data_IF_708491583087
#
_entry.id   IF_708491583087
#
_cell.length_a   1.000
_cell.length_b   1.000
_cell.length_c   1.000
_cell.angle_alpha   90.00
_cell.angle_beta   90.00
_cell.angle_gamma   90.00
#
_symmetry.space_group_name_H-M   'P 1'
#
loop_
_entity.id
_entity.type
_entity.pdbx_description
1 polymer ?
#
# COMPACT_ATOMS: atom_id res chain seq x y z
N UNK A 1 12.37 22.83 -10.78
CA UNK A 1 12.13 22.91 -9.62
C UNK A 1 11.71 23.93 -9.39
N UNK A 2 11.66 25.14 -9.28
CA UNK A 2 11.84 26.51 -8.83
C UNK A 2 10.34 26.84 -9.39
N UNK A 3 9.99 26.43 -11.09
CA UNK A 3 8.29 26.37 -11.36
C UNK A 3 7.40 25.82 -10.97
N UNK A 4 7.68 24.92 -9.89
CA UNK A 4 6.87 24.00 -8.65
C UNK A 4 6.11 24.89 -7.92
N UNK A 5 7.26 25.75 -7.43
CA UNK A 5 7.26 26.82 -6.28
C UNK A 5 6.13 27.82 -6.39
N UNK A 6 6.28 28.74 -7.59
CA UNK A 6 5.18 29.70 -8.35
C UNK A 6 4.66 29.37 -9.38
N UNK A 7 4.52 28.28 -10.25
CA UNK A 7 3.27 27.97 -11.14
C UNK A 7 2.07 26.82 -10.91
N UNK A 8 2.26 25.91 -9.48
CA UNK A 8 1.77 25.07 -9.00
C UNK A 8 0.52 25.42 -8.63
N UNK A 9 -0.55 24.80 -8.60
CA UNK A 9 -2.19 24.73 -8.33
C UNK A 9 -2.17 24.56 -6.54
N UNK A 10 -0.72 24.26 -6.03
CA UNK A 10 -0.26 24.09 -4.88
C UNK A 10 -0.75 25.15 -3.65
N UNK A 11 -1.52 24.92 -2.40
CA UNK A 11 -1.81 26.07 -1.63
C UNK A 11 -0.63 26.28 -0.64
N UNK A 12 0.23 24.98 -0.34
CA UNK A 12 1.60 24.92 0.30
C UNK A 12 2.63 24.11 -0.71
N UNK A 13 3.03 25.12 -1.38
CA UNK A 13 4.10 24.39 -2.95
C UNK A 13 5.75 23.61 -1.73
N UNK A 14 5.73 24.19 -1.26
CA UNK A 14 7.41 24.27 -0.53
C UNK A 14 7.02 22.87 0.45
N UNK A 15 6.34 22.73 1.06
CA UNK A 15 6.12 21.71 2.03
C UNK A 15 5.69 20.20 1.00
N UNK A 16 4.69 20.56 0.23
CA UNK A 16 4.21 19.20 -0.73
C UNK A 16 5.80 19.27 -1.41
N UNK A 17 5.97 19.92 -1.79
CA UNK A 17 7.14 19.55 -2.44
C UNK A 17 8.37 19.09 -1.26
N UNK A 18 8.61 19.33 -0.10
CA UNK A 18 9.10 18.36 0.75
C UNK A 18 8.80 17.04 1.06
N UNK A 19 7.68 17.18 1.01
CA UNK A 19 7.20 15.94 1.19
C UNK A 19 7.19 14.76 0.08
N UNK A 20 7.34 15.29 -1.15
CA UNK A 20 7.64 14.88 -2.33
C UNK A 20 8.78 13.99 -2.68
N UNK A 21 9.75 15.05 -2.12
CA UNK A 21 11.08 14.40 -1.84
C UNK A 21 11.59 13.23 -1.05
N UNK A 22 10.52 13.40 0.40
CA UNK A 22 10.78 12.50 1.36
C UNK A 22 10.46 11.74 0.95
N UNK A 23 9.47 11.21 -0.16
CA UNK A 23 8.71 10.18 -0.39
C UNK A 23 9.79 9.29 -1.52
N UNK A 24 10.37 10.48 -2.58
CA UNK A 24 11.41 9.65 -3.11
C UNK A 24 12.55 9.16 -2.31
N UNK A 25 13.37 9.70 -1.06
CA UNK A 25 14.22 9.31 -0.66
C UNK A 25 14.06 8.50 0.21
N UNK A 26 12.93 7.89 0.86
CA UNK A 26 12.54 6.59 1.41
C UNK A 26 12.51 5.60 0.36
N UNK A 27 11.68 5.75 -0.60
CA UNK A 27 11.54 5.11 -1.63
C UNK A 27 13.30 4.03 -2.32
N UNK A 28 14.42 4.99 -1.61
CA UNK A 28 15.84 4.87 -2.54
C UNK A 28 15.55 5.49 -4.28
N UNK A 29 14.68 6.13 -5.00
CA UNK A 29 14.46 6.81 -5.67
C UNK A 29 14.57 8.15 -5.77
N UNK A 30 15.56 9.02 -5.54
CA UNK A 30 16.51 10.17 -5.64
C UNK A 30 16.44 11.08 -6.65
N UNK A 31 15.29 11.04 -7.43
CA UNK A 31 15.74 11.43 -8.99
C UNK A 31 14.91 12.69 -9.18
N UNK A 32 14.86 13.74 -9.64
CA UNK A 32 13.93 14.98 -9.76
C UNK A 32 12.73 14.44 -10.66
N UNK A 33 13.04 13.46 -11.63
CA UNK A 33 12.20 13.37 -12.61
C UNK A 33 10.82 12.22 -11.18
N UNK A 34 11.36 11.44 -10.42
CA UNK A 34 10.83 10.72 -9.92
C UNK A 34 9.53 11.67 -9.02
N UNK A 35 10.06 12.77 -8.22
CA UNK A 35 10.02 14.08 -7.65
C UNK A 35 8.67 14.58 -8.61
N UNK A 36 8.37 14.59 -10.01
CA UNK A 36 7.91 15.46 -10.66
C UNK A 36 7.00 14.43 -10.66
N UNK A 37 7.01 13.21 -11.17
CA UNK A 37 6.10 12.02 -11.31
C UNK A 37 5.10 12.22 -10.02
N UNK A 38 5.02 12.27 -8.63
CA UNK A 38 4.72 12.31 -7.69
C UNK A 38 4.10 13.64 -7.70
N UNK A 39 4.09 15.06 -7.91
CA UNK A 39 3.69 16.10 -7.64
C UNK A 39 2.21 16.22 -8.85
N UNK A 40 2.64 16.01 -10.05
CA UNK A 40 2.29 15.25 -11.01
C UNK A 40 0.89 14.71 -11.26
N UNK A 41 1.20 13.51 -10.12
CA UNK A 41 -0.06 12.35 -9.38
C UNK A 41 -1.08 13.48 -8.71
N UNK A 42 -0.36 13.66 -7.60
CA UNK A 42 -1.46 14.29 -6.80
C UNK A 42 -1.79 15.71 -7.58
N UNK A 43 -1.85 16.42 -8.36
CA UNK A 43 -1.98 17.59 -8.70
C UNK A 43 -3.34 17.09 -9.64
N UNK A 44 -2.93 15.92 -10.84
CA UNK A 44 -4.22 15.43 -10.87
C UNK A 44 -5.16 14.94 -9.97
N UNK A 45 -5.15 14.63 -8.94
CA UNK A 45 -6.01 13.96 -8.07
C UNK A 45 -6.52 15.49 -6.90
N UNK A 46 -6.14 16.42 -7.58
CA UNK A 46 -6.66 17.63 -6.86
C UNK A 46 -5.89 17.67 -5.42
N UNK A 47 -5.15 16.85 -4.99
CA UNK A 47 -4.53 17.23 -3.63
C UNK A 47 -3.96 17.90 -3.55
N UNK A 48 -4.16 19.23 -2.93
CA UNK A 48 -3.76 20.45 -3.04
C UNK A 48 -2.73 20.85 -2.03
N UNK A 49 -2.76 20.42 -0.69
CA UNK A 49 -1.95 20.55 0.89
C UNK A 49 -1.48 19.12 1.17
N UNK A 50 -0.99 18.90 2.09
CA UNK A 50 0.02 18.16 2.79
C UNK A 50 -1.28 17.16 3.62
N UNK A 51 -1.98 18.07 4.11
CA UNK A 51 -3.47 17.29 5.08
C UNK A 51 -4.08 16.32 4.19
N UNK A 52 -4.20 16.87 3.30
CA UNK A 52 -4.84 15.91 1.85
C UNK A 52 -4.53 14.85 1.33
N UNK A 53 -3.28 14.88 1.08
CA UNK A 53 -2.10 14.01 0.84
C UNK A 53 -1.75 12.93 2.24
N UNK A 54 -1.80 13.16 3.23
CA UNK A 54 -1.74 12.56 4.28
C UNK A 54 -3.27 11.71 4.51
N UNK A 55 -4.15 12.36 4.49
CA UNK A 55 -5.26 11.31 4.44
C UNK A 55 -5.30 10.42 3.57
N UNK A 56 -5.12 11.19 2.14
CA UNK A 56 -5.43 9.82 0.94
C UNK A 56 -4.40 8.74 0.80
N UNK A 57 -2.82 9.06 1.71
CA UNK A 57 -2.28 8.04 1.75
C UNK A 57 -2.80 6.92 3.04
N UNK A 58 -3.11 7.30 4.22
CA UNK A 58 -3.83 6.48 5.23
C UNK A 58 -5.06 5.75 4.73
N UNK A 59 -5.51 6.15 3.63
CA UNK A 59 -6.94 5.02 2.87
C UNK A 59 -6.37 4.61 2.01
N UNK A 60 -5.32 4.53 1.57
CA UNK A 60 -4.58 3.66 0.62
C UNK A 60 -3.52 2.73 1.38
N UNK A 61 -3.37 2.29 2.67
CA UNK A 61 -2.85 1.23 3.23
C UNK A 61 -3.69 0.21 3.09
N UNK A 62 -3.51 -1.19 3.11
CA UNK A 62 -3.92 -2.02 3.27
C UNK A 62 -4.72 -2.22 4.35
N UNK A 63 -5.91 -2.27 4.65
CA UNK A 63 -6.36 -2.62 6.05
C UNK A 63 -5.84 -4.08 6.00
N UNK A 64 -5.18 -4.50 7.17
CA UNK A 64 -4.58 -5.52 7.68
C UNK A 64 -6.27 -6.57 7.62
N UNK A 65 -5.47 -7.47 6.32
CA UNK A 65 -7.25 -8.26 6.69
C UNK A 65 -6.57 -9.39 7.60
N UNK A 66 -7.69 -9.20 8.42
CA UNK A 66 -7.55 -10.06 9.36
C UNK A 66 -7.58 -11.74 8.79
N UNK A 67 -6.34 -12.55 8.74
CA UNK A 67 -6.28 -13.58 8.07
C UNK A 67 -7.45 -14.79 8.84
N UNK A 68 -8.53 -14.68 8.04
CA UNK A 68 -9.45 -15.94 8.23
C UNK A 68 -8.43 -17.11 8.18
N UNK A 69 -8.37 -18.16 9.16
CA UNK A 69 -7.76 -19.39 8.82
C UNK A 69 -8.10 -19.81 7.58
N UNK A 70 -7.09 -19.87 6.88
CA UNK A 70 -7.00 -20.94 5.72
C UNK A 70 -8.06 -22.33 6.08
N UNK A 71 -9.06 -22.25 4.99
CA UNK A 71 -9.58 -23.10 5.14
C UNK A 71 -8.97 -24.10 4.15
N UNK A 72 -8.61 -25.24 4.72
CA UNK A 72 -7.90 -26.19 3.55
C UNK A 72 -8.68 -26.70 2.20
N UNK A 73 -8.28 -26.40 1.38
CA UNK A 73 -8.55 -27.06 -0.18
C UNK A 73 -7.77 -28.51 -0.24
N UNK A 74 -8.53 -29.33 0.42
CA UNK A 74 -8.54 -30.55 0.35
C UNK A 74 -9.49 -31.49 0.87
N UNK A 75 -9.97 -32.21 0.54
CA UNK A 75 -10.88 -33.84 1.11
C UNK A 75 -10.42 -33.78 2.91
N UNK A 76 -11.76 -33.03 3.13
CA UNK A 76 -12.21 -33.79 4.77
C UNK A 76 -11.78 -34.44 5.55
N UNK A 77 -10.75 -34.76 6.03
CA UNK A 77 -9.87 -35.93 6.51
C UNK A 77 -10.64 -36.04 8.13
N UNK A 78 -12.30 -37.14 8.60
CA UNK A 78 -12.20 -36.85 9.66
C UNK A 78 -10.89 -37.05 10.47
N UNK A 79 -10.80 -36.26 11.99
CA UNK A 79 -10.07 -36.72 13.15
C UNK A 79 -11.06 -37.51 13.69
N UNK A 80 -9.98 -38.80 13.60
CA UNK A 80 -10.85 -39.80 14.40
C UNK A 80 -10.82 -41.17 13.66
N UNK A 81 -10.45 -41.29 12.54
CA UNK A 81 -10.36 -42.31 11.52
C UNK A 81 -9.30 -43.68 12.05
N UNK A 82 -9.56 -44.32 13.07
CA UNK A 82 -8.46 -45.70 12.99
C UNK A 82 -9.01 -46.84 12.22
N UNK A 83 -7.51 -46.46 11.38
CA UNK A 83 -7.50 -47.87 10.44
C UNK A 83 -7.05 -49.34 11.32
N UNK A 84 -7.66 -50.00 11.80
CA UNK A 84 -7.79 -51.24 12.35
C UNK A 84 -7.77 -52.41 10.62
N UNK A 85 -5.50 -52.95 10.71
CA UNK A 85 -5.84 -53.63 9.72
C UNK A 85 -6.01 -55.25 10.04
N UNK A 86 -6.14 -55.57 11.22
CA UNK A 86 -6.46 -56.80 11.87
C UNK A 86 -7.72 -57.67 11.90
N UNK A 87 -8.62 -56.32 11.49
CA UNK A 87 -10.11 -56.85 11.41
C UNK A 87 -10.66 -57.97 10.73
N UNK A 88 -9.85 -58.44 10.11
CA UNK A 88 -9.85 -59.50 9.04
C UNK A 88 -9.22 -61.24 9.29
N UNK A 89 -8.81 -61.05 10.04
CA UNK A 89 -8.38 -62.46 10.28
C UNK A 89 -8.72 -63.49 11.14
N UNK A 90 -9.71 -64.13 10.74
CA UNK A 90 -10.59 -65.59 11.28
C UNK A 90 -9.65 -66.18 10.70
#
# INVERSE_FOLDING_TARGET
MLAWLEDSSFLQPKEVILKAMNIACANNKRRLSYVVGILKNWQNESLLTVEEIDSYHENQKPVPKQTQPAIPTGRQIPRGFELNLTAGED
#
